data_IF_325931405424
#
_entry.id   IF_325931405424
#
_cell.length_a   1.000
_cell.length_b   1.000
_cell.length_c   1.000
_cell.angle_alpha   90.00
_cell.angle_beta   90.00
_cell.angle_gamma   90.00
#
_symmetry.space_group_name_H-M   'P 1'
#
loop_
_entity.id
_entity.type
_entity.pdbx_description
1 polymer ?
#
# COMPACT_ATOMS: atom_id res chain seq x y z
N UNK A 1 -0.87 -3.81 -6.85
CA UNK A 1 -2.27 -5.04 -6.28
C UNK A 1 -2.50 -6.43 -6.94
N UNK A 2 -2.86 -6.84 -6.21
CA UNK A 2 -3.40 -8.72 -6.75
C UNK A 2 -4.61 -8.93 -6.24
N UNK A 3 -5.50 -9.01 -7.28
CA UNK A 3 -7.27 -8.97 -7.01
C UNK A 3 -6.98 -10.58 -7.32
N UNK A 4 -6.80 -10.87 -8.39
CA UNK A 4 -6.58 -12.45 -8.58
C UNK A 4 -6.12 -13.12 -7.32
N UNK A 5 -5.32 -12.85 -6.70
CA UNK A 5 -4.81 -13.45 -5.52
C UNK A 5 -5.84 -13.02 -4.11
N UNK A 6 -6.23 -12.16 -4.08
CA UNK A 6 -7.17 -11.96 -2.97
C UNK A 6 -8.36 -12.97 -2.94
N UNK A 7 -9.03 -12.84 -4.31
CA UNK A 7 -10.09 -14.13 -4.97
C UNK A 7 -9.91 -15.26 -4.32
N UNK A 8 -8.90 -15.59 -4.70
CA UNK A 8 -8.79 -16.90 -4.63
C UNK A 8 -8.08 -17.07 -2.88
N UNK A 9 -7.84 -16.89 -2.23
CA UNK A 9 -7.56 -16.26 -0.73
C UNK A 9 -8.55 -16.83 -0.18
N UNK A 10 -9.67 -15.88 -0.62
CA UNK A 10 -11.42 -15.54 -0.16
C UNK A 10 -11.71 -16.80 -0.68
N UNK A 11 -11.98 -17.42 -1.66
CA UNK A 11 -12.61 -18.68 -2.21
C UNK A 11 -12.30 -19.61 -1.43
N UNK A 12 -11.18 -20.14 -1.27
CA UNK A 12 -10.34 -21.22 -0.72
C UNK A 12 -10.07 -21.13 0.85
N UNK A 13 -10.70 -19.62 1.46
CA UNK A 13 -11.23 -19.54 3.35
C UNK A 13 -9.44 -20.29 3.67
N UNK A 14 -8.29 -19.12 2.91
CA UNK A 14 -7.23 -19.20 3.50
C UNK A 14 -6.31 -18.28 3.97
N UNK A 15 -6.90 -17.11 4.14
CA UNK A 15 -6.27 -15.66 4.30
C UNK A 15 -5.78 -15.58 5.46
N UNK A 16 -6.35 -15.92 6.67
CA UNK A 16 -5.29 -15.86 7.52
C UNK A 16 -4.12 -16.89 7.83
N UNK A 17 -4.32 -17.83 6.35
CA UNK A 17 -2.85 -18.85 6.95
C UNK A 17 -1.84 -17.87 5.69
N UNK A 18 -1.72 -17.09 4.96
CA UNK A 18 -1.16 -16.30 3.99
C UNK A 18 -0.01 -15.30 4.96
N UNK A 19 0.98 -15.31 4.92
CA UNK A 19 2.48 -14.75 5.50
C UNK A 19 2.14 -13.66 5.53
N UNK A 20 1.90 -12.37 5.83
CA UNK A 20 2.12 -10.79 5.77
C UNK A 20 2.81 -10.62 3.74
N UNK A 21 3.85 -11.33 3.40
CA UNK A 21 4.42 -10.58 2.33
C UNK A 21 3.51 -11.00 0.99
N UNK A 22 2.40 -11.71 1.16
CA UNK A 22 1.90 -11.97 0.61
C UNK A 22 0.14 -11.37 0.69
N UNK A 23 0.37 -11.62 1.91
CA UNK A 23 -1.61 -10.42 2.42
C UNK A 23 -1.27 -9.38 1.73
N UNK A 24 -0.09 -8.48 2.27
CA UNK A 24 0.08 -7.25 1.41
C UNK A 24 -0.30 -6.57 -0.17
N UNK A 25 0.15 -7.79 -0.84
CA UNK A 25 0.23 -7.83 -2.02
C UNK A 25 -1.37 -7.93 -2.65
N UNK A 26 -2.26 -8.18 -1.87
CA UNK A 26 -3.72 -8.52 -2.18
C UNK A 26 -4.54 -7.55 -2.08
N UNK A 27 -4.51 -6.47 -0.95
CA UNK A 27 -4.95 -5.53 -1.17
C UNK A 27 -4.05 -4.07 -0.82
N UNK A 28 -5.13 -2.94 -0.74
CA UNK A 28 -4.36 -1.69 -0.18
C UNK A 28 -3.67 -2.09 1.30
N UNK A 29 -2.64 -1.64 1.75
CA UNK A 29 -2.08 -1.55 2.86
C UNK A 29 -1.57 -0.17 3.61
N UNK A 30 -1.55 -0.27 4.52
CA UNK A 30 -0.49 1.10 5.29
C UNK A 30 0.09 0.11 6.46
N UNK A 31 1.16 0.97 6.94
CA UNK A 31 2.29 0.54 7.66
C UNK A 31 2.40 1.42 8.95
N UNK A 32 2.32 0.77 9.99
CA UNK A 32 2.80 1.72 11.24
C UNK A 32 4.47 1.04 11.75
N UNK A 33 5.05 2.02 11.71
CA UNK A 33 6.41 2.06 12.58
C UNK A 33 7.27 2.86 11.69
N UNK A 34 8.23 2.20 11.15
CA UNK A 34 8.96 2.82 9.72
C UNK A 34 8.94 3.16 8.98
N UNK A 35 9.40 3.58 8.04
CA UNK A 35 9.59 3.50 6.22
C UNK A 35 9.97 2.33 5.73
N UNK A 36 9.74 1.48 4.67
CA UNK A 36 10.55 0.84 4.65
C UNK A 36 11.74 0.28 4.00
N UNK A 37 12.26 2.06 3.84
CA UNK A 37 13.38 2.44 3.55
C UNK A 37 14.50 2.88 4.83
N UNK A 38 14.22 2.28 5.85
CA UNK A 38 15.50 2.27 7.16
C UNK A 38 16.50 2.27 7.18
N UNK A 39 17.05 3.08 7.46
CA UNK A 39 18.40 3.51 7.41
C UNK A 39 19.20 3.64 5.73
N UNK A 40 18.32 3.77 5.16
CA UNK A 40 18.73 3.58 3.55
C UNK A 40 18.15 4.81 2.29
N UNK A 41 17.37 5.87 3.77
CA UNK A 41 16.39 6.88 2.94
C UNK A 41 17.47 7.59 2.01
N UNK A 42 18.74 7.46 2.08
CA UNK A 42 19.73 8.28 1.15
C UNK A 42 20.12 7.44 0.44
N UNK A 43 20.18 6.28 -0.32
CA UNK A 43 20.13 5.34 -0.99
C UNK A 43 19.15 5.65 -1.88
N UNK A 44 19.46 6.15 -3.29
CA UNK A 44 18.92 5.99 -4.71
C UNK A 44 18.25 4.78 -4.91
N UNK A 45 17.19 4.75 -4.91
CA UNK A 45 16.54 3.02 -5.40
C UNK A 45 15.65 3.79 -6.81
N UNK A 46 15.41 2.90 -7.88
CA UNK A 46 14.87 2.89 -8.92
C UNK A 46 13.73 1.72 -9.05
N UNK A 47 12.40 1.98 -9.56
CA UNK A 47 11.58 1.02 -10.19
C UNK A 47 12.20 0.16 -11.12
N UNK A 48 11.32 -0.40 -11.75
CA UNK A 48 11.96 -1.36 -12.83
C UNK A 48 12.33 -0.78 -14.51
N UNK A 49 10.72 0.90 -14.19
CA UNK A 49 11.17 1.82 -15.50
C UNK A 49 12.21 2.57 -14.98
N UNK A 50 13.24 2.56 -14.38
CA UNK A 50 14.31 3.56 -14.03
C UNK A 50 13.71 4.76 -13.47
N UNK A 51 12.39 4.91 -12.72
CA UNK A 51 12.32 5.81 -12.16
C UNK A 51 12.10 5.74 -10.77
N UNK A 52 13.01 7.07 -10.33
CA UNK A 52 13.40 7.13 -8.77
C UNK A 52 12.13 7.22 -7.99
N UNK A 53 12.18 6.13 -6.51
CA UNK A 53 11.78 5.99 -5.75
C UNK A 53 11.95 7.15 -4.47
N UNK A 54 11.05 8.19 -4.57
CA UNK A 54 11.14 9.31 -3.57
C UNK A 54 10.43 9.28 -2.72
N UNK A 55 9.56 8.69 -2.16
CA UNK A 55 8.63 8.26 -0.91
C UNK A 55 9.37 7.60 0.15
N UNK A 56 10.51 7.87 0.18
CA UNK A 56 11.89 7.35 1.24
C UNK A 56 11.66 7.46 2.91
N UNK A 57 11.42 8.76 2.98
CA UNK A 57 11.26 9.36 4.67
C UNK A 57 10.33 10.19 4.66
N UNK A 58 10.28 10.93 6.10
CA UNK A 58 8.84 11.60 6.12
C UNK A 58 9.68 12.32 7.67
N UNK A 59 8.62 13.19 8.14
CA UNK A 59 9.30 14.27 9.41
C UNK A 59 10.02 13.46 10.53
N UNK A 60 9.67 12.20 10.93
CA UNK A 60 10.17 11.48 11.55
C UNK A 60 11.94 10.59 11.32
N UNK A 61 11.74 10.08 10.56
CA UNK A 61 13.00 9.38 10.24
C UNK A 61 14.16 10.37 9.53
N UNK A 62 13.45 11.80 8.95
CA UNK A 62 14.52 13.15 9.04
C UNK A 62 14.97 13.04 10.19
N UNK A 63 14.54 13.08 11.53
CA UNK A 63 15.99 13.33 12.35
C UNK A 63 16.48 11.97 12.60
N UNK A 64 16.80 11.36 11.66
CA UNK A 64 18.11 10.76 11.51
C UNK A 64 19.68 11.61 11.26
N UNK A 65 19.44 12.82 11.26
CA UNK A 65 20.78 13.31 10.91
C UNK A 65 21.14 14.33 12.17
N UNK A 66 19.92 14.59 12.91
CA UNK A 66 19.57 15.71 14.22
C UNK A 66 19.74 14.73 15.37
N UNK A 67 18.84 13.90 15.56
CA UNK A 67 18.23 12.68 16.58
C UNK A 67 18.37 11.67 16.42
N UNK A 68 19.15 10.90 15.96
CA UNK A 68 18.84 9.35 15.29
C UNK A 68 18.10 8.17 16.33
N UNK A 69 18.69 8.66 17.91
CA UNK A 69 18.11 7.58 19.04
C UNK A 69 15.96 7.78 18.75
N UNK A 70 15.68 9.06 18.20
CA UNK A 70 14.31 9.53 17.86
C UNK A 70 13.57 9.02 16.61
N UNK A 71 14.49 8.76 15.55
CA UNK A 71 14.22 8.84 13.90
C UNK A 71 13.88 7.08 13.46
N UNK A 72 13.87 6.23 14.57
CA UNK A 72 13.43 4.82 14.74
C UNK A 72 12.53 4.10 15.92
N UNK A 73 11.57 3.67 15.10
CA UNK A 73 10.82 2.71 16.08
C UNK A 73 11.65 1.38 16.16
N UNK A 74 12.40 0.46 14.99
CA UNK A 74 12.92 -0.63 14.70
C UNK A 74 11.50 -1.79 14.85
N UNK A 75 10.48 -1.23 13.63
CA UNK A 75 9.13 -1.92 13.55
C UNK A 75 8.99 -1.72 12.38
N UNK A 76 8.13 -2.32 11.38
CA UNK A 76 7.65 -2.07 9.99
C UNK A 76 6.28 -3.04 10.67
N UNK A 77 5.20 -2.70 10.69
CA UNK A 77 3.84 -3.52 10.92
C UNK A 77 3.10 -3.00 9.64
N UNK A 78 3.31 -3.90 8.72
CA UNK A 78 1.92 -4.05 7.37
C UNK A 78 0.89 -4.59 8.34
N UNK A 79 -0.39 -3.67 7.26
CA UNK A 79 -1.91 -3.62 7.92
C UNK A 79 -2.51 -3.57 6.71
N UNK A 80 -3.18 -4.71 5.97
CA UNK A 80 -3.80 -5.23 4.98
C UNK A 80 -5.13 -4.78 5.17
N UNK A 81 -5.92 -3.86 4.48
CA UNK A 81 -7.29 -3.76 4.50
C UNK A 81 -7.85 -4.08 3.64
N UNK A 82 -8.84 -5.06 3.67
CA UNK A 82 -9.71 -5.61 2.70
C UNK A 82 -11.04 -4.73 1.90
N UNK A 83 -11.00 -5.29 0.61
CA UNK A 83 -11.81 -4.38 -0.23
C UNK A 83 -13.09 -4.19 0.20
N UNK A 84 -13.52 -4.96 0.76
CA UNK A 84 -15.38 -4.98 1.50
C UNK A 84 -15.32 -3.97 2.29
N UNK A 85 -14.00 -3.68 2.70
CA UNK A 85 -14.60 -2.73 3.89
C UNK A 85 -13.79 -1.31 3.91
N UNK A 86 -13.17 -1.21 2.67
CA UNK A 86 -12.71 0.20 1.72
C UNK A 86 -13.93 1.04 1.52
N UNK A 87 -14.40 1.75 2.07
CA UNK A 87 -15.34 2.37 1.68
C UNK A 87 -14.75 3.42 0.09
N UNK A 88 -13.75 4.14 0.21
CA UNK A 88 -12.70 5.16 -0.20
C UNK A 88 -11.34 5.82 -0.18
N UNK A 89 -10.55 5.27 -1.25
CA UNK A 89 -9.25 5.48 -1.36
C UNK A 89 -9.30 6.91 -2.59
N UNK A 90 -9.08 7.39 -2.23
CA UNK A 90 -9.15 9.45 -3.51
C UNK A 90 -8.01 10.05 -3.11
N UNK A 91 -6.56 10.41 -4.09
CA UNK A 91 -5.94 10.97 -4.19
C UNK A 91 -6.72 13.06 -4.11
N UNK A 92 -5.56 13.19 -3.18
CA UNK A 92 -6.09 14.52 -3.30
C UNK A 92 -4.77 16.16 -3.47
N UNK A 93 -5.58 16.34 -4.51
CA UNK A 93 -4.32 17.39 -4.82
C UNK A 93 -3.87 18.45 -4.28
N UNK A 94 -2.97 19.13 -4.87
CA UNK A 94 -2.55 20.56 -4.23
C UNK A 94 -4.34 21.57 -3.75
N UNK A 95 -4.78 21.49 -4.85
CA UNK A 95 -5.59 22.70 -5.44
C UNK A 95 -6.73 22.35 -4.96
N UNK A 96 -6.98 20.56 -3.68
CA UNK A 96 -8.09 20.43 -2.97
C UNK A 96 -9.22 19.68 -3.77
N UNK A 97 -8.59 19.38 -5.41
CA UNK A 97 -9.21 18.94 -6.48
C UNK A 97 -9.18 17.46 -6.12
N UNK A 98 -10.04 16.35 -6.08
CA UNK A 98 -10.07 15.16 -5.60
C UNK A 98 -10.39 14.41 -6.92
N UNK A 99 -9.43 12.91 -6.87
CA UNK A 99 -9.07 12.15 -7.75
C UNK A 99 -9.75 10.26 -7.12
N UNK A 100 -10.55 9.75 -7.28
CA UNK A 100 -10.93 8.94 -6.82
C UNK A 100 -10.22 7.84 -7.25
N UNK A 101 -9.99 6.81 -6.25
CA UNK A 101 -8.89 5.29 -6.89
C UNK A 101 -9.47 4.28 -6.71
N UNK A 102 -10.35 4.19 -5.57
CA UNK A 102 -11.37 2.72 -5.25
C UNK A 102 -12.83 3.50 -4.80
N UNK A 103 -13.66 3.37 -4.87
CA UNK A 103 -15.18 3.41 -4.31
C UNK A 103 -15.66 2.21 -3.93
N UNK A 104 -16.52 1.58 -2.74
CA UNK A 104 -16.76 0.57 -2.36
C UNK A 104 -16.31 -0.41 -2.26
N UNK A 105 -14.84 -0.57 -2.28
CA UNK A 105 -14.13 -1.99 -2.78
C UNK A 105 -13.83 -2.18 -4.03
N UNK A 106 -13.59 -0.81 -4.99
CA UNK A 106 -13.85 -1.36 -6.29
C UNK A 106 -12.81 -0.40 -6.85
N UNK A 107 -12.06 -0.65 -7.75
CA UNK A 107 -11.22 0.64 -8.61
C UNK A 107 -12.00 1.23 -9.66
N UNK A 108 -11.98 2.54 -9.35
CA UNK A 108 -12.70 3.45 -10.27
C UNK A 108 -12.21 4.33 -11.12
N UNK A 109 -10.40 4.74 -11.21
CA UNK A 109 -9.72 5.56 -11.81
C UNK A 109 -9.56 4.75 -13.37
N UNK A 110 -10.10 5.72 -14.18
CA UNK A 110 -9.85 5.11 -15.42
C UNK A 110 -8.70 4.65 -15.83
N UNK A 111 -8.93 3.01 -16.96
CA UNK A 111 -7.22 2.35 -16.77
C UNK A 111 -6.74 1.59 -15.70
N UNK A 112 -7.94 1.29 -14.82
CA UNK A 112 -7.98 -0.01 -13.88
C UNK A 112 -8.97 -1.00 -13.90
N UNK A 113 -9.84 -0.81 -14.92
CA UNK A 113 -10.87 -1.66 -14.83
C UNK A 113 -10.66 -2.71 -14.72
N UNK A 114 -9.62 -3.68 -15.26
CA UNK A 114 -9.36 -5.00 -15.67
C UNK A 114 -9.12 -5.50 -14.14
N UNK A 115 -8.56 -4.91 -13.10
CA UNK A 115 -8.24 -5.23 -11.76
C UNK A 115 -9.73 -5.57 -10.69
N UNK A 116 -10.61 -4.80 -11.73
CA UNK A 116 -12.13 -5.34 -10.48
C UNK A 116 -12.62 -6.96 -11.29
N UNK A 117 -12.06 -7.42 -12.64
CA UNK A 117 -12.35 -8.92 -13.40
C UNK A 117 -12.65 -9.75 -12.37
N UNK A 118 -11.60 -10.13 -11.01
CA UNK A 118 -11.48 -10.95 -10.36
C UNK A 118 -12.44 -10.54 -9.38
N UNK A 119 -12.67 -9.50 -8.98
CA UNK A 119 -13.30 -9.27 -7.65
C UNK A 119 -14.97 -9.05 -8.12
N UNK A 120 -15.59 -9.62 -9.65
CA UNK A 120 -16.77 -9.80 -9.98
C UNK A 120 -17.43 -11.07 -9.12
N UNK A 121 -15.70 -12.27 -8.55
CA UNK A 121 -16.53 -13.99 -8.56
C UNK A 121 -16.93 -13.70 -7.05
N UNK A 122 -16.63 -12.71 -6.27
CA UNK A 122 -17.35 -11.96 -4.85
C UNK A 122 -18.64 -11.09 -4.87
N UNK A 123 -18.90 -11.18 -6.26
CA UNK A 123 -20.77 -10.37 -6.28
C UNK A 123 -21.72 -11.40 -6.27
#
# INVERSE_FOLDING_TARGET
TNTTAYVAAKRLGVEARMPILIAEKMGPHFAVGDTCYSHAEEVKVYNPDGKEIVARDNEVAALRSVNPSKAYFNCHTDITIPYDELAELTAVKKDGGRIPIIANGRFVLHGTEELNEPLRELD
#
